data_IF_171924447311
#
_entry.id   IF_171924447311
#
_cell.length_a   1.000
_cell.length_b   1.000
_cell.length_c   1.000
_cell.angle_alpha   90.00
_cell.angle_beta   90.00
_cell.angle_gamma   90.00
#
_symmetry.space_group_name_H-M   'P 1'
#
loop_
_entity.id
_entity.type
_entity.pdbx_description
1 polymer ?
#
# COMPACT_ATOMS: atom_id res chain seq x y z
N UNK A 1 -2.28 10.41 8.93
CA UNK A 1 -1.74 10.27 7.49
C UNK A 1 -2.11 8.79 7.62
N UNK A 2 -2.01 7.83 6.58
CA UNK A 2 -2.42 6.60 6.54
C UNK A 2 -1.50 5.84 5.86
N UNK A 3 -1.52 4.41 5.71
CA UNK A 3 -0.14 3.51 4.80
C UNK A 3 -1.62 2.49 4.31
N UNK A 4 -1.48 2.15 3.05
CA UNK A 4 -2.18 0.77 2.58
C UNK A 4 -0.95 0.08 2.25
N UNK A 5 -1.14 -1.42 2.98
CA UNK A 5 -0.44 -2.42 2.42
C UNK A 5 -1.55 -3.48 1.27
N UNK A 6 -1.07 -3.15 0.49
CA UNK A 6 -1.88 -4.18 -0.73
C UNK A 6 -1.21 -4.93 -1.19
N UNK A 7 -2.09 -6.18 -1.50
CA UNK A 7 -1.82 -7.07 -2.00
C UNK A 7 -1.16 -8.58 -1.40
N UNK A 8 -1.63 -8.49 -0.21
CA UNK A 8 -1.94 -9.67 1.04
C UNK A 8 -2.89 -10.50 0.97
N UNK A 9 -2.09 -11.74 1.89
CA UNK A 9 -2.91 -13.13 1.83
C UNK A 9 -4.45 -12.53 2.14
N UNK A 10 -5.22 -13.31 1.66
CA UNK A 10 -6.71 -13.19 2.10
C UNK A 10 -7.12 -13.53 3.52
N UNK A 11 -6.28 -14.81 3.84
CA UNK A 11 -6.22 -14.93 4.90
C UNK A 11 -5.83 -14.29 6.05
N UNK A 12 -4.30 -13.91 6.17
CA UNK A 12 -4.22 -12.51 7.37
C UNK A 12 -5.55 -11.44 7.29
N UNK A 13 -5.68 -10.94 5.99
CA UNK A 13 -6.78 -10.06 6.04
C UNK A 13 -7.91 -10.17 6.90
N UNK A 14 -8.66 -11.55 6.44
CA UNK A 14 -9.75 -12.50 7.31
C UNK A 14 -10.12 -12.42 8.79
N UNK A 15 -8.62 -11.92 9.20
CA UNK A 15 -8.13 -12.23 10.75
C UNK A 15 -7.91 -10.39 11.15
N UNK A 16 -7.70 -9.73 10.67
CA UNK A 16 -7.34 -8.23 11.22
C UNK A 16 -8.78 -7.47 11.10
N UNK A 17 -9.11 -6.65 12.42
CA UNK A 17 -10.01 -5.83 12.78
C UNK A 17 -9.98 -4.51 12.86
N UNK A 18 -10.97 -3.59 12.59
CA UNK A 18 -10.83 -2.00 12.61
C UNK A 18 -10.31 -2.01 14.19
N UNK A 19 -9.56 -0.99 14.51
CA UNK A 19 -9.09 -0.23 15.56
C UNK A 19 -7.90 -1.55 16.16
N UNK A 20 -7.58 -2.15 15.67
CA UNK A 20 -6.67 -3.17 16.04
C UNK A 20 -5.00 -2.32 16.12
N UNK A 21 -4.14 -2.13 17.12
CA UNK A 21 -3.31 -2.10 17.53
C UNK A 21 -2.20 -2.82 16.85
N UNK A 22 -1.21 -2.17 16.05
CA UNK A 22 0.33 -3.20 15.63
C UNK A 22 1.57 -2.22 16.39
N UNK A 23 1.98 -3.02 16.76
CA UNK A 23 3.67 -2.46 17.78
C UNK A 23 4.59 -3.30 16.56
N UNK A 24 5.35 -1.86 17.10
CA UNK A 24 6.76 -2.38 15.76
C UNK A 24 7.22 -3.77 15.95
N UNK A 25 7.31 -3.86 14.84
CA UNK A 25 8.18 -5.88 14.70
C UNK A 25 7.45 -6.73 14.38
N UNK A 26 5.91 -6.26 15.28
CA UNK A 26 4.23 -7.12 14.84
C UNK A 26 4.38 -7.32 13.46
N UNK A 27 4.16 -8.94 12.60
CA UNK A 27 3.80 -9.00 11.65
C UNK A 27 2.14 -8.73 11.72
N UNK A 28 1.93 -8.28 10.35
CA UNK A 28 0.85 -7.90 10.16
C UNK A 28 -0.04 -8.08 8.87
N UNK A 29 0.76 -8.74 7.88
CA UNK A 29 0.52 -10.15 7.22
C UNK A 29 1.70 -10.52 5.98
N UNK A 30 1.27 -11.24 5.25
CA UNK A 30 1.86 -12.01 4.43
C UNK A 30 1.45 -11.77 2.61
N UNK A 31 2.28 -11.72 1.66
CA UNK A 31 2.08 -11.52 0.18
C UNK A 31 0.57 -12.52 0.30
N UNK A 32 -0.13 -12.06 -0.77
CA UNK A 32 -0.82 -13.16 -1.19
C UNK A 32 -0.29 -13.98 -2.33
N UNK A 33 -0.49 -15.16 -2.42
CA UNK A 33 -0.56 -16.18 -3.79
C UNK A 33 -0.91 -15.37 -5.07
N UNK A 34 -0.08 -15.50 -6.33
CA UNK A 34 -0.88 -14.97 -7.65
C UNK A 34 -2.25 -14.55 -7.75
N UNK A 35 -2.46 -15.83 -7.40
CA UNK A 35 -4.54 -16.06 -8.17
C UNK A 35 -5.14 -15.00 -6.99
N UNK A 36 -4.53 -14.96 -5.84
CA UNK A 36 -5.15 -13.66 -4.73
C UNK A 36 -4.53 -12.06 -5.26
N UNK A 37 -4.03 -12.02 -6.18
CA UNK A 37 -3.52 -11.24 -6.87
C UNK A 37 -3.32 -10.54 -8.55
N UNK A 38 -4.55 -11.02 -8.93
CA UNK A 38 -4.73 -10.51 -10.05
C UNK A 38 -3.52 -12.07 -11.25
N UNK A 39 -3.05 -12.87 -11.00
CA UNK A 39 -2.28 -13.44 -10.91
C UNK A 39 -0.22 -13.00 -10.93
N UNK A 40 -0.30 -11.92 -10.58
CA UNK A 40 1.07 -11.21 -10.39
C UNK A 40 1.92 -12.04 -9.63
N UNK A 41 3.06 -11.92 -9.75
CA UNK A 41 4.17 -12.13 -8.82
C UNK A 41 3.99 -12.03 -7.50
N UNK A 42 4.09 -12.34 -5.97
CA UNK A 42 4.28 -11.79 -5.09
C UNK A 42 4.87 -10.98 -4.92
N UNK A 43 4.21 -9.63 -4.62
CA UNK A 43 4.83 -8.58 -4.01
C UNK A 43 3.80 -7.09 -3.32
N UNK A 44 4.23 -6.61 -2.30
CA UNK A 44 3.67 -5.59 -1.75
C UNK A 44 3.55 -4.14 -2.91
N UNK A 45 2.16 -3.82 -2.45
CA UNK A 45 1.61 -2.23 -3.07
C UNK A 45 1.84 -1.78 -1.65
N UNK A 46 2.62 -0.61 -1.74
CA UNK A 46 2.91 0.42 -0.36
C UNK A 46 2.27 1.49 -1.06
N UNK A 47 1.49 2.53 -0.09
CA UNK A 47 0.89 3.98 -0.29
C UNK A 47 0.68 4.47 0.87
N UNK A 48 1.03 6.07 0.77
CA UNK A 48 0.87 6.57 1.86
C UNK A 48 -0.20 7.73 1.13
N UNK A 49 -1.29 7.75 2.52
CA UNK A 49 -2.04 8.38 2.07
C UNK A 49 -2.44 10.16 3.19
N UNK A 50 -2.50 10.72 2.85
CA UNK A 50 -3.05 12.29 3.95
C UNK A 50 -4.75 12.37 4.68
N UNK A 51 -5.61 11.82 3.33
CA UNK A 51 -6.65 11.78 4.06
C UNK A 51 -7.53 10.68 2.88
N UNK A 52 -8.51 10.15 3.86
CA UNK A 52 -9.04 8.86 3.40
C UNK A 52 -10.67 9.29 2.16
N UNK A 53 -10.73 10.61 2.64
CA UNK A 53 -11.96 11.21 1.93
C UNK A 53 -12.92 10.34 2.78
N UNK A 54 -13.83 9.59 1.75
CA UNK A 54 -15.01 8.79 1.72
C UNK A 54 -14.87 7.32 1.36
N UNK A 55 -13.49 6.70 1.40
CA UNK A 55 -12.78 5.41 1.57
C UNK A 55 -12.68 4.60 2.65
N UNK A 56 -12.80 3.64 2.47
CA UNK A 56 -12.25 2.56 3.77
C UNK A 56 -12.10 1.38 3.44
N UNK A 57 -10.43 0.95 4.00
CA UNK A 57 -10.10 -0.32 3.83
C UNK A 57 -9.30 -0.14 2.61
N UNK A 58 -9.56 0.27 1.54
CA UNK A 58 -8.70 0.39 0.10
C UNK A 58 -8.59 1.78 -0.47
N UNK A 59 -7.94 1.99 -0.88
CA UNK A 59 -7.75 3.78 -1.57
C UNK A 59 -7.44 3.50 -3.00
N UNK A 60 -7.73 4.60 -4.07
CA UNK A 60 -7.16 4.73 -5.98
C UNK A 60 -5.88 4.15 -6.01
N UNK A 61 -5.46 3.21 -6.07
CA UNK A 61 -3.94 3.07 -6.50
C UNK A 61 -3.57 3.79 -8.15
N UNK A 62 -4.44 3.83 -8.94
CA UNK A 62 -4.42 4.73 -9.96
C UNK A 62 -5.34 5.61 -10.04
N UNK A 63 -5.48 6.50 -11.20
CA UNK A 63 -6.47 7.76 -11.32
C UNK A 63 -6.48 8.01 -13.25
N UNK A 64 -7.44 8.91 -13.01
CA UNK A 64 -7.46 9.60 -14.44
C UNK A 64 -6.62 10.49 -14.49
N UNK A 65 -5.44 10.68 -15.85
CA UNK A 65 -4.88 11.70 -16.41
C UNK A 65 -5.48 13.25 -15.57
N UNK A 66 -6.68 13.80 -15.77
CA UNK A 66 -6.97 15.05 -15.36
C UNK A 66 -7.36 15.13 -14.11
N UNK A 67 -7.18 13.98 -12.94
CA UNK A 67 -7.31 14.04 -11.23
C UNK A 67 -5.88 13.62 -11.01
N UNK A 68 -4.89 13.86 -11.38
CA UNK A 68 -3.61 13.54 -11.64
C UNK A 68 -2.85 14.22 -10.16
N UNK A 69 -2.97 15.87 -10.09
CA UNK A 69 -3.14 16.84 -9.07
C UNK A 69 -3.52 16.26 -8.10
N UNK A 70 -4.77 16.28 -7.69
CA UNK A 70 -5.79 15.56 -6.40
C UNK A 70 -4.79 14.73 -5.61
N UNK A 71 -4.72 14.07 -6.47
CA UNK A 71 -4.22 12.42 -6.05
C UNK A 71 -2.28 12.37 -5.86
N UNK A 72 -1.39 13.12 -6.40
CA UNK A 72 0.00 14.04 -6.51
C UNK A 72 -0.11 14.19 -4.96
N UNK A 73 -0.99 15.55 -4.68
CA UNK A 73 -1.26 16.19 -3.21
C UNK A 73 -1.60 14.96 -2.42
N UNK A 74 -2.56 14.69 -2.31
CA UNK A 74 -2.95 13.56 -1.24
C UNK A 74 -1.84 12.06 -1.00
N UNK A 75 -1.42 11.40 -1.97
CA UNK A 75 -0.76 10.36 -1.84
C UNK A 75 0.97 10.92 -2.45
N UNK A 76 1.97 11.21 -1.60
CA UNK A 76 3.05 11.58 -1.58
C UNK A 76 4.17 10.34 -1.77
N UNK A 77 5.46 10.63 -1.98
CA UNK A 77 6.31 9.85 -2.37
C UNK A 77 6.49 8.78 -1.17
N UNK A 78 6.11 7.21 -1.03
CA UNK A 78 6.30 6.29 -0.49
C UNK A 78 8.40 6.69 -0.01
N UNK A 79 9.14 6.98 -0.49
CA UNK A 79 10.11 6.81 -0.37
C UNK A 79 10.87 7.81 0.82
N UNK A 80 9.90 8.66 1.49
CA UNK A 80 9.55 9.55 2.51
C UNK A 80 9.83 8.88 3.68
N UNK A 81 9.41 7.12 3.63
CA UNK A 81 9.38 6.12 4.72
C UNK A 81 10.25 5.60 4.31
N UNK A 82 10.54 4.67 3.44
CA UNK A 82 10.85 3.19 2.86
C UNK A 82 12.48 3.67 2.54
N UNK A 83 12.21 4.56 2.17
CA UNK A 83 13.90 4.96 1.99
C UNK A 83 14.88 3.42 0.60
N UNK A 84 13.93 3.56 -0.07
CA UNK A 84 13.76 2.02 -0.89
C UNK A 84 15.23 2.29 -1.99
N UNK A 85 14.58 3.45 -2.63
CA UNK A 85 15.47 4.30 -3.84
C UNK A 85 17.19 4.44 -3.71
N UNK A 86 17.48 3.98 -2.48
CA UNK A 86 19.08 3.83 -2.53
C UNK A 86 19.54 2.37 -2.69
N UNK A 87 18.44 1.18 -2.92
CA UNK A 87 18.56 0.17 -3.28
C UNK A 87 18.64 -0.31 -4.89
N UNK A 88 17.99 0.88 -5.41
CA UNK A 88 17.69 1.05 -7.13
C UNK A 88 18.78 1.29 -7.86
N UNK A 89 19.52 -0.04 -8.68
CA UNK A 89 20.71 0.10 -9.33
C UNK A 89 20.08 1.04 -10.81
N UNK A 90 21.02 2.44 -10.54
CA UNK A 90 20.21 3.73 -12.04
C UNK A 90 21.07 3.41 -12.63
N UNK A 91 22.10 2.16 -12.94
CA UNK A 91 23.24 1.79 -13.89
C UNK A 91 22.57 1.11 -15.34
N UNK A 92 20.96 1.09 -14.91
CA UNK A 92 20.25 0.36 -16.21
C UNK A 92 20.20 0.82 -17.29
#
# INVERSE_FOLDING_TARGET
FYSLYGHLSLDDIARVTEFQYVIRGQVIGHFGKPEENGNWPPHLHFQIIKDMEEYKGDYPGVCKASEKEKYLSNCPDPDLILNMMQYVDRKR
#
